data_IF_655312716620
#
_entry.id   IF_655312716620
#
_cell.length_a   1.000
_cell.length_b   1.000
_cell.length_c   1.000
_cell.angle_alpha   90.00
_cell.angle_beta   90.00
_cell.angle_gamma   90.00
#
_symmetry.space_group_name_H-M   'P 1'
#
loop_
_entity.id
_entity.type
_entity.pdbx_description
1 polymer ?
#
# COMPACT_ATOMS: atom_id res chain seq x y z
N UNK A 1 -34.94 -80.16 -40.77
CA UNK A 1 -33.64 -79.75 -40.87
C UNK A 1 -33.42 -78.49 -41.75
N UNK A 2 -33.83 -77.48 -41.69
CA UNK A 2 -33.57 -76.49 -42.79
C UNK A 2 -32.45 -75.27 -41.54
N UNK A 3 -31.27 -75.21 -42.73
CA UNK A 3 -30.08 -74.75 -42.21
C UNK A 3 -30.36 -73.06 -42.92
N UNK A 4 -30.02 -72.19 -42.07
CA UNK A 4 -30.08 -70.34 -42.24
C UNK A 4 -28.38 -70.44 -42.42
N UNK A 5 -28.32 -69.93 -43.72
CA UNK A 5 -26.97 -69.22 -44.26
C UNK A 5 -27.10 -67.66 -43.92
N UNK A 6 -25.79 -67.27 -43.54
CA UNK A 6 -25.32 -65.64 -43.50
C UNK A 6 -25.19 -65.14 -44.70
N UNK A 7 -25.68 -63.95 -44.64
CA UNK A 7 -25.20 -62.61 -45.81
C UNK A 7 -24.51 -61.61 -45.60
N UNK A 8 -23.16 -61.22 -45.44
CA UNK A 8 -22.72 -60.13 -44.97
C UNK A 8 -23.22 -58.81 -45.40
N UNK A 9 -22.91 -57.96 -44.56
CA UNK A 9 -23.07 -56.29 -44.74
C UNK A 9 -21.88 -55.44 -45.51
N UNK A 10 -22.24 -55.09 -46.55
CA UNK A 10 -20.96 -53.64 -46.92
C UNK A 10 -21.04 -52.84 -46.00
N UNK A 11 -19.98 -52.05 -46.26
CA UNK A 11 -19.74 -51.21 -45.17
C UNK A 11 -19.16 -49.85 -45.43
N UNK A 12 -19.89 -48.89 -45.50
CA UNK A 12 -20.11 -47.39 -46.03
C UNK A 12 -18.87 -46.44 -45.55
N UNK A 13 -18.18 -45.82 -46.50
CA UNK A 13 -17.01 -44.69 -45.93
C UNK A 13 -16.79 -44.06 -45.08
N UNK A 14 -16.03 -43.60 -44.58
CA UNK A 14 -16.71 -42.40 -43.16
C UNK A 14 -15.46 -41.27 -43.65
N UNK A 15 -16.52 -40.41 -43.63
CA UNK A 15 -15.96 -39.07 -43.66
C UNK A 15 -15.02 -38.21 -42.16
N UNK A 16 -14.38 -38.27 -42.42
CA UNK A 16 -13.17 -37.58 -40.93
C UNK A 16 -13.52 -36.19 -40.40
N UNK A 17 -14.08 -36.01 -39.75
CA UNK A 17 -14.93 -34.78 -38.79
C UNK A 17 -13.52 -33.94 -37.81
N UNK A 18 -12.07 -34.24 -37.93
CA UNK A 18 -11.18 -33.53 -37.54
C UNK A 18 -11.29 -32.38 -38.13
N UNK A 19 -11.38 -32.31 -39.71
CA UNK A 19 -11.55 -31.34 -40.22
C UNK A 19 -11.63 -29.77 -39.83
N UNK A 20 -13.36 -30.41 -39.53
CA UNK A 20 -14.00 -28.99 -38.98
C UNK A 20 -13.21 -28.26 -37.66
N UNK A 21 -12.99 -29.15 -36.90
CA UNK A 21 -12.63 -28.77 -35.14
C UNK A 21 -11.15 -27.91 -35.42
N UNK A 22 -10.43 -28.44 -36.58
CA UNK A 22 -9.04 -27.29 -36.68
C UNK A 22 -9.14 -26.04 -37.00
N UNK A 23 -10.11 -26.20 -37.85
CA UNK A 23 -10.92 -24.49 -38.38
C UNK A 23 -11.38 -23.66 -36.96
N UNK A 24 -12.10 -24.16 -36.29
CA UNK A 24 -12.35 -23.35 -35.34
C UNK A 24 -11.53 -22.63 -34.27
N UNK A 25 -10.55 -23.41 -33.92
CA UNK A 25 -9.04 -23.45 -33.25
C UNK A 25 -8.70 -22.38 -33.54
N UNK A 26 -8.31 -22.07 -34.71
CA UNK A 26 -7.16 -21.43 -35.44
C UNK A 26 -7.33 -19.88 -35.37
N UNK A 27 -9.47 -19.42 -35.24
CA UNK A 27 -9.99 -18.07 -35.08
C UNK A 27 -9.99 -17.52 -33.44
N UNK A 28 -10.09 -18.45 -32.93
CA UNK A 28 -10.46 -18.42 -31.69
C UNK A 28 -8.68 -17.72 -31.02
N UNK A 29 -7.81 -18.45 -31.20
CA UNK A 29 -6.58 -18.41 -30.84
C UNK A 29 -6.10 -17.02 -31.44
N UNK A 30 -6.82 -15.51 -32.37
CA UNK A 30 -6.01 -14.49 -32.99
C UNK A 30 -6.69 -13.55 -32.37
N UNK A 31 -8.19 -13.52 -31.93
CA UNK A 31 -9.14 -12.74 -30.87
C UNK A 31 -8.82 -12.60 -29.66
N UNK A 32 -7.95 -13.14 -28.67
CA UNK A 32 -8.13 -13.13 -27.05
C UNK A 32 -6.65 -12.48 -27.21
N UNK A 33 -5.28 -11.79 -28.18
CA UNK A 33 -4.34 -10.93 -28.01
C UNK A 33 -4.95 -9.51 -28.11
N UNK A 34 -6.06 -8.82 -27.81
CA UNK A 34 -6.07 -7.68 -28.36
C UNK A 34 -6.96 -7.09 -26.82
N UNK A 35 -6.62 -7.48 -25.78
CA UNK A 35 -7.79 -7.02 -24.68
C UNK A 35 -6.72 -7.15 -23.50
N UNK A 36 -5.87 -6.12 -23.39
CA UNK A 36 -5.35 -5.57 -22.07
C UNK A 36 -5.12 -3.84 -21.72
N UNK A 37 -6.66 -3.79 -21.30
CA UNK A 37 -6.39 -2.62 -20.70
C UNK A 37 -5.50 -2.51 -19.47
N UNK A 38 -4.17 -1.34 -19.66
CA UNK A 38 -3.24 -1.23 -19.04
C UNK A 38 -3.84 -0.67 -17.37
N UNK A 39 -3.31 -1.32 -16.41
CA UNK A 39 -4.00 -0.74 -15.50
C UNK A 39 -2.14 0.14 -15.20
N UNK A 40 -2.19 1.45 -15.54
CA UNK A 40 -1.33 2.55 -14.78
C UNK A 40 -1.84 2.13 -13.22
N UNK A 41 -1.40 1.13 -12.46
CA UNK A 41 -0.99 1.31 -11.40
C UNK A 41 0.09 2.70 -10.82
N UNK A 42 -0.59 3.68 -10.46
CA UNK A 42 0.26 4.85 -9.93
C UNK A 42 0.29 4.12 -8.18
N UNK A 43 1.66 3.56 -8.12
CA UNK A 43 1.88 3.65 -6.88
C UNK A 43 2.27 5.20 -6.31
N UNK A 44 1.38 5.61 -5.70
CA UNK A 44 1.51 6.44 -4.76
C UNK A 44 1.61 5.87 -3.34
N UNK A 45 2.75 5.70 -2.96
CA UNK A 45 3.59 6.04 -1.69
C UNK A 45 2.65 4.32 -1.12
N UNK A 46 2.89 3.37 -1.49
CA UNK A 46 2.35 2.13 -0.51
C UNK A 46 2.77 1.54 0.38
N UNK A 47 4.17 1.78 0.49
CA UNK A 47 5.25 1.30 1.63
C UNK A 47 5.38 1.52 2.57
N UNK A 48 4.88 2.96 2.72
CA UNK A 48 5.01 3.91 4.01
C UNK A 48 4.16 4.62 5.00
N UNK A 49 2.95 4.20 4.51
CA UNK A 49 1.69 4.29 5.67
C UNK A 49 1.46 3.21 6.67
N UNK A 50 1.90 1.91 6.13
CA UNK A 50 2.21 0.96 7.37
C UNK A 50 3.02 1.10 8.18
N UNK A 51 4.03 1.27 7.86
CA UNK A 51 5.26 1.18 8.76
C UNK A 51 5.14 2.42 9.69
N UNK A 52 4.98 3.64 9.44
CA UNK A 52 5.17 5.02 10.09
C UNK A 52 3.89 5.79 10.24
N UNK A 53 3.42 5.71 11.59
CA UNK A 53 2.58 6.51 11.72
C UNK A 53 3.11 8.29 12.26
N UNK A 54 2.16 8.98 12.00
CA UNK A 54 2.60 10.89 12.39
C UNK A 54 1.36 11.03 13.08
N UNK A 55 1.58 11.69 14.05
CA UNK A 55 0.81 12.57 14.95
C UNK A 55 1.27 13.66 15.05
N UNK A 56 0.71 14.73 15.82
CA UNK A 56 1.45 16.28 15.95
C UNK A 56 1.63 16.65 17.22
N UNK A 57 2.24 17.34 17.83
CA UNK A 57 1.92 18.02 19.37
C UNK A 57 0.94 19.03 19.08
N UNK A 58 0.37 18.64 20.46
CA UNK A 58 -1.52 19.26 20.28
C UNK A 58 -0.30 20.52 21.67
N UNK A 59 -0.48 19.99 22.70
CA UNK A 59 -0.06 20.90 23.38
C UNK A 59 1.42 21.13 23.66
N UNK A 60 1.95 22.01 24.45
CA UNK A 60 3.13 22.33 24.94
C UNK A 60 3.46 22.60 26.38
N UNK A 61 3.96 22.06 27.63
CA UNK A 61 4.14 22.31 28.75
C UNK A 61 5.62 23.30 28.60
N UNK A 62 6.03 23.12 29.78
CA UNK A 62 7.79 23.41 29.99
C UNK A 62 8.64 22.00 29.57
N UNK A 63 8.30 20.83 30.00
CA UNK A 63 9.05 19.89 29.86
C UNK A 63 8.26 18.95 29.26
N UNK A 64 6.75 19.08 28.88
CA UNK A 64 5.95 18.11 29.19
C UNK A 64 5.03 18.40 27.68
N UNK A 65 4.68 17.37 26.75
CA UNK A 65 3.72 17.67 25.35
C UNK A 65 2.69 16.90 26.00
N UNK A 66 1.56 17.12 24.91
CA UNK A 66 0.56 16.39 24.32
C UNK A 66 0.34 15.74 23.03
N UNK A 67 0.59 14.63 22.58
CA UNK A 67 1.59 14.07 21.30
C UNK A 67 -0.05 13.26 20.46
N UNK A 68 -0.53 13.53 19.43
CA UNK A 68 -1.82 12.68 18.82
C UNK A 68 -0.93 11.34 18.47
N UNK A 69 -0.19 10.53 19.20
CA UNK A 69 0.18 9.32 18.67
C UNK A 69 -0.51 8.50 20.06
N UNK A 70 -0.94 7.75 20.13
CA UNK A 70 -1.62 6.92 21.22
C UNK A 70 -1.84 5.24 20.94
N UNK A 71 -2.60 4.73 21.78
CA UNK A 71 -1.97 3.00 21.63
C UNK A 71 -2.48 2.92 20.32
N UNK A 72 -3.64 3.02 19.78
CA UNK A 72 -4.29 2.65 18.33
C UNK A 72 -3.00 3.23 17.46
N UNK A 73 -2.38 3.97 17.72
CA UNK A 73 -1.17 4.20 16.22
C UNK A 73 0.26 2.77 17.09
N UNK A 74 0.05 2.18 18.45
CA UNK A 74 0.79 1.67 18.53
C UNK A 74 1.95 2.02 19.49
N UNK A 75 1.62 3.26 20.04
CA UNK A 75 2.52 3.60 20.86
C UNK A 75 2.76 3.27 22.31
N UNK A 76 3.80 2.90 22.95
CA UNK A 76 4.30 2.12 24.22
C UNK A 76 5.23 3.42 25.06
N UNK A 77 4.52 2.88 26.54
CA UNK A 77 5.33 3.62 27.63
C UNK A 77 6.89 3.54 27.04
N UNK A 78 7.61 4.73 27.74
CA UNK A 78 9.23 4.86 27.48
C UNK A 78 9.81 4.80 26.00
N UNK A 79 8.52 4.66 24.72
CA UNK A 79 9.44 4.33 23.80
C UNK A 79 9.98 6.07 23.42
N UNK A 80 10.93 6.25 23.01
CA UNK A 80 11.20 7.45 22.35
C UNK A 80 11.26 7.61 20.65
N UNK A 81 10.61 8.45 20.38
CA UNK A 81 10.05 8.87 18.95
C UNK A 81 10.90 10.27 19.15
N UNK A 82 10.95 10.31 16.97
CA UNK A 82 11.65 11.50 16.77
C UNK A 82 10.85 12.65 16.47
N UNK A 83 10.42 14.09 16.46
CA UNK A 83 9.78 14.86 16.46
C UNK A 83 10.32 15.83 15.13
N UNK A 84 9.98 16.26 14.17
CA UNK A 84 9.73 16.61 12.73
C UNK A 84 9.37 17.84 12.55
N UNK A 85 9.82 19.17 12.29
CA UNK A 85 8.88 19.85 11.61
C UNK A 85 9.44 20.30 10.16
N UNK A 86 7.93 20.60 8.99
CA UNK A 86 7.90 20.78 7.69
C UNK A 86 7.71 22.39 7.68
N UNK A 87 9.19 22.59 6.94
CA UNK A 87 9.17 24.18 6.67
C UNK A 87 9.01 24.72 5.59
N UNK A 88 8.56 25.54 4.75
CA UNK A 88 9.00 26.10 3.34
C UNK A 88 9.78 26.44 3.30
N UNK A 89 9.99 25.84 1.52
CA UNK A 89 11.41 26.28 1.26
C UNK A 89 11.13 27.70 0.58
N UNK A 90 12.15 28.79 1.14
CA UNK A 90 11.98 30.06 0.48
C UNK A 90 12.68 29.62 -1.17
N UNK A 91 11.99 29.91 -1.61
CA UNK A 91 12.52 29.77 -3.22
C UNK A 91 12.63 31.03 -4.08
N UNK A 92 13.79 31.55 -5.06
CA UNK A 92 13.74 32.66 -5.70
C UNK A 92 13.76 32.32 -6.95
N UNK A 93 13.09 31.48 -7.60
CA UNK A 93 12.96 30.80 -9.06
C UNK A 93 11.66 30.08 -9.24
N UNK A 94 11.93 29.97 -10.61
CA UNK A 94 10.76 28.78 -11.34
C UNK A 94 11.11 27.54 -11.22
N UNK A 95 12.07 26.97 -10.70
CA UNK A 95 12.27 25.75 -10.17
C UNK A 95 11.92 24.93 -9.75
N UNK A 96 11.44 23.41 -10.38
CA UNK A 96 10.39 23.00 -10.04
C UNK A 96 11.23 21.91 -8.64
N UNK A 97 10.08 21.23 -7.93
CA UNK A 97 10.23 20.35 -6.70
C UNK A 97 9.75 20.55 -5.41
N UNK A 98 9.73 20.30 -4.48
CA UNK A 98 9.16 20.26 -3.61
C UNK A 98 9.13 21.89 -2.34
N UNK A 99 7.90 22.22 -1.99
CA UNK A 99 7.43 23.30 -1.62
C UNK A 99 8.30 23.21 0.13
N UNK A 100 8.18 22.09 0.93
CA UNK A 100 8.42 21.68 2.28
C UNK A 100 9.64 21.05 2.43
N UNK A 101 10.55 21.29 3.47
CA UNK A 101 11.28 20.27 3.66
C UNK A 101 11.17 19.71 5.42
N UNK A 102 11.80 18.92 5.56
CA UNK A 102 12.14 18.50 7.22
C UNK A 102 13.34 18.37 7.78
N UNK A 103 12.74 19.65 8.52
CA UNK A 103 14.02 19.90 9.82
C UNK A 103 13.78 18.64 10.94
N UNK A 104 14.61 18.10 11.43
CA UNK A 104 14.41 17.25 12.38
C UNK A 104 14.91 18.39 13.86
N UNK A 105 13.74 18.00 14.87
CA UNK A 105 13.71 19.34 15.83
C UNK A 105 14.24 18.70 17.25
N UNK A 106 14.20 17.32 17.69
CA UNK A 106 14.65 16.27 18.89
C UNK A 106 13.72 15.31 18.76
N UNK A 107 13.58 14.66 20.10
CA UNK A 107 13.28 13.63 20.46
C UNK A 107 12.30 13.68 21.73
N UNK A 108 11.20 12.97 21.80
CA UNK A 108 10.51 12.83 23.15
C UNK A 108 10.36 11.27 23.50
N UNK A 109 10.02 11.01 24.66
CA UNK A 109 9.50 10.38 25.43
C UNK A 109 8.28 9.80 25.93
N UNK A 110 7.29 8.76 25.51
CA UNK A 110 5.91 8.61 25.84
C UNK A 110 6.40 8.54 27.20
N UNK A 111 5.44 9.59 28.36
CA UNK A 111 5.55 9.10 29.39
C UNK A 111 4.26 8.00 29.90
N UNK A 112 2.89 8.61 29.22
CA UNK A 112 1.44 8.42 29.58
C UNK A 112 0.81 7.59 28.37
N UNK A 113 0.23 6.91 28.35
CA UNK A 113 -0.98 6.64 27.12
C UNK A 113 -2.27 6.82 27.88
N UNK A 114 -2.64 7.95 28.18
CA UNK A 114 -3.86 8.37 28.56
C UNK A 114 -5.18 8.35 28.03
N UNK A 115 -5.23 7.90 26.42
CA UNK A 115 -6.20 7.88 25.42
C UNK A 115 -5.74 6.99 23.98
N UNK A 116 -6.55 6.13 23.52
CA UNK A 116 -6.70 5.40 22.44
C UNK A 116 -5.97 6.26 21.39
N UNK A 117 -5.48 7.60 21.31
CA UNK A 117 -4.91 8.79 20.32
C UNK A 117 -4.59 9.68 20.71
N UNK A 118 -3.99 9.58 22.15
CA UNK A 118 -3.26 10.80 22.73
C UNK A 118 -2.38 10.05 24.13
N UNK A 119 -1.13 11.06 23.75
CA UNK A 119 -0.56 10.63 24.87
C UNK A 119 0.44 11.94 25.42
N UNK A 120 0.71 11.17 26.71
CA UNK A 120 1.98 12.68 27.54
C UNK A 120 3.30 12.05 26.96
N UNK A 121 4.09 12.81 26.65
CA UNK A 121 5.70 12.87 26.25
C UNK A 121 6.68 13.85 26.65
N UNK A 122 7.37 13.09 27.47
CA UNK A 122 8.62 14.37 27.99
C UNK A 122 9.61 14.38 26.58
N UNK A 123 10.08 15.54 26.47
CA UNK A 123 11.35 16.10 25.84
C UNK A 123 12.27 15.65 26.66
N UNK A 124 13.23 14.56 25.54
CA UNK A 124 14.54 14.24 25.75
C UNK A 124 15.49 15.19 25.22
N UNK A 125 15.24 15.55 24.54
CA UNK A 125 15.82 16.79 23.29
C UNK A 125 15.40 17.67 22.50
N UNK A 126 16.21 18.91 22.04
CA UNK A 126 15.76 19.61 21.47
C UNK A 126 14.65 20.73 21.53
N UNK A 127 13.73 21.49 21.12
CA UNK A 127 12.97 22.49 21.37
C UNK A 127 11.62 22.32 20.44
N UNK A 128 10.91 20.85 20.79
CA UNK A 128 9.29 21.29 19.81
C UNK A 128 8.52 22.04 20.13
N UNK A 129 7.60 22.01 18.77
CA UNK A 129 6.28 23.29 19.19
C UNK A 129 4.90 22.35 18.88
N UNK A 130 3.89 23.41 19.20
CA UNK A 130 2.42 22.66 18.70
C UNK A 130 2.83 22.68 17.24
N UNK A 131 2.06 21.59 16.56
CA UNK A 131 2.00 21.71 15.01
C UNK A 131 3.26 20.79 14.66
N UNK A 132 4.60 20.55 15.08
CA UNK A 132 4.96 19.51 14.86
C UNK A 132 4.74 17.89 15.17
N UNK A 133 5.58 17.57 13.85
CA UNK A 133 5.28 15.94 13.98
C UNK A 133 6.15 15.18 14.47
N UNK A 134 4.98 14.08 15.48
CA UNK A 134 6.03 12.87 16.25
C UNK A 134 5.61 11.92 15.27
N UNK A 135 6.91 11.10 14.85
CA UNK A 135 6.85 9.72 13.91
C UNK A 135 6.79 8.70 14.88
N UNK A 136 6.22 7.76 14.43
CA UNK A 136 6.25 6.32 15.29
C UNK A 136 6.46 5.65 14.09
N UNK A 137 7.58 4.31 14.26
CA UNK A 137 7.86 3.37 13.32
C UNK A 137 6.92 2.39 14.29
N UNK A 138 5.71 1.48 13.76
CA UNK A 138 5.62 0.26 14.00
C UNK A 138 6.25 -1.04 13.74
N UNK A 139 6.79 -1.45 14.80
CA UNK A 139 7.48 -2.80 14.62
C UNK A 139 7.02 -4.00 13.59
#
# INVERSE_FOLDING_TARGET
MNTVTPVACSAAPRTNSYRWFAALALVGALAFSFALPGVASASEGGFRHNVLMRGQVLEKGDETLVVCVGQADGAQVGQVLDVIRHKRRIRHSRAGGPRYRRENIGQVRIAELFDSHYAEAEVISGSPKVNDTVELIRP
#
